data_IF_084161416234
#
_entry.id   IF_084161416234
#
_cell.length_a   1.000
_cell.length_b   1.000
_cell.length_c   1.000
_cell.angle_alpha   90.00
_cell.angle_beta   90.00
_cell.angle_gamma   90.00
#
_symmetry.space_group_name_H-M   'P 1'
#
loop_
_entity.id
_entity.type
_entity.pdbx_description
1 polymer ?
#
# COMPACT_ATOMS: atom_id res chain seq x y z
N UNK A 1 -20.67 27.94 1.51
CA UNK A 1 -19.78 26.77 0.72
C UNK A 1 -18.90 26.84 1.52
N UNK A 2 -17.97 25.80 1.71
CA UNK A 2 -16.54 25.74 2.42
C UNK A 2 -16.02 26.03 1.17
N UNK A 3 -14.69 26.73 1.52
CA UNK A 3 -14.15 27.22 0.67
C UNK A 3 -12.85 26.17 0.36
N UNK A 4 -13.00 26.10 -1.14
CA UNK A 4 -11.99 24.90 -1.48
C UNK A 4 -10.57 24.99 -1.82
N UNK A 5 -9.66 24.47 -1.29
CA UNK A 5 -8.16 24.92 -0.74
C UNK A 5 -7.42 23.08 -1.37
N UNK A 6 -6.26 22.83 -1.99
CA UNK A 6 -5.62 22.34 -2.59
C UNK A 6 -4.32 21.88 -1.60
N UNK A 7 -4.95 20.90 -0.83
CA UNK A 7 -4.26 19.61 0.20
C UNK A 7 -2.95 19.16 -0.33
N UNK A 8 -3.12 18.85 -1.61
CA UNK A 8 -1.63 18.31 -2.27
C UNK A 8 -1.58 18.42 -3.70
N UNK A 9 -0.83 18.99 -3.68
CA UNK A 9 0.06 19.70 -5.21
C UNK A 9 1.27 18.84 -6.00
N UNK A 10 0.99 18.71 -7.10
CA UNK A 10 1.85 17.92 -7.90
C UNK A 10 2.01 18.40 -9.46
N UNK A 11 2.86 17.88 -10.10
CA UNK A 11 3.25 18.19 -11.41
C UNK A 11 3.07 16.59 -12.39
N UNK A 12 2.25 16.14 -13.11
CA UNK A 12 2.11 15.36 -14.35
C UNK A 12 2.85 15.39 -15.24
N UNK A 13 3.82 15.26 -15.89
CA UNK A 13 4.69 15.03 -17.42
C UNK A 13 3.88 14.15 -18.21
N UNK A 14 3.79 14.74 -19.09
CA UNK A 14 3.14 14.24 -20.33
C UNK A 14 3.95 14.63 -21.92
N UNK A 15 4.80 13.62 -22.43
CA UNK A 15 5.86 14.38 -23.27
C UNK A 15 6.66 15.51 -22.80
N UNK A 16 6.42 17.02 -23.40
CA UNK A 16 6.84 17.51 -23.51
C UNK A 16 6.39 18.34 -22.71
N UNK A 17 4.85 18.81 -21.76
CA UNK A 17 4.47 19.31 -21.49
C UNK A 17 4.12 18.76 -19.83
N UNK A 18 4.22 19.77 -18.87
CA UNK A 18 4.39 20.04 -17.22
C UNK A 18 2.74 20.32 -16.92
N UNK A 19 1.74 19.77 -16.80
CA UNK A 19 0.39 19.71 -16.46
C UNK A 19 0.35 19.79 -14.65
N UNK A 20 0.39 20.92 -13.93
CA UNK A 20 0.52 21.23 -12.36
C UNK A 20 -0.99 20.60 -12.24
N UNK A 21 -1.15 20.02 -11.32
CA UNK A 21 -2.42 18.57 -10.88
C UNK A 21 -2.85 19.46 -9.19
N UNK A 22 -3.30 18.88 -8.65
CA UNK A 22 -3.77 19.13 -7.45
C UNK A 22 -5.15 18.20 -6.97
N UNK A 23 -5.16 18.12 -5.45
CA UNK A 23 -6.01 17.18 -4.82
C UNK A 23 -6.55 18.00 -4.03
N UNK A 24 -8.11 18.48 -3.94
CA UNK A 24 -8.63 19.28 -3.28
C UNK A 24 -8.82 18.65 -1.64
N UNK A 25 -9.75 19.43 -1.03
CA UNK A 25 -9.99 19.02 0.50
C UNK A 25 -11.47 18.43 0.29
N UNK A 26 -11.73 18.32 -0.64
CA UNK A 26 -13.24 17.11 -0.96
C UNK A 26 -12.63 16.10 -1.78
N UNK A 27 -11.54 15.71 -1.85
CA UNK A 27 -11.10 14.78 -2.24
C UNK A 27 -10.81 15.02 -4.19
N UNK A 28 -11.06 16.19 -4.84
CA UNK A 28 -11.64 16.23 -6.00
C UNK A 28 -10.09 16.24 -6.59
N UNK A 29 -9.60 15.73 -7.90
CA UNK A 29 -8.42 16.00 -8.80
C UNK A 29 -8.81 17.46 -9.93
N UNK A 30 -7.85 17.81 -9.61
CA UNK A 30 -8.10 18.78 -10.53
C UNK A 30 -6.98 19.70 -11.32
N UNK A 31 -6.86 19.71 -12.32
CA UNK A 31 -6.14 20.68 -13.31
C UNK A 31 -5.87 22.09 -13.07
N UNK A 32 -5.63 23.29 -13.50
CA UNK A 32 -5.48 23.95 -13.50
C UNK A 32 -6.33 24.49 -14.93
N UNK A 33 -6.93 25.80 -15.24
CA UNK A 33 -7.75 25.80 -16.17
C UNK A 33 -6.89 26.56 -17.37
N UNK A 34 -5.76 27.14 -17.15
CA UNK A 34 -4.84 27.44 -18.03
C UNK A 34 -3.63 26.62 -18.90
N UNK A 35 -3.99 25.56 -17.72
CA UNK A 35 -2.64 24.07 -18.00
C UNK A 35 -3.72 23.08 -19.11
N UNK A 36 -4.96 23.16 -18.63
CA UNK A 36 -6.12 22.49 -19.78
C UNK A 36 -5.95 23.15 -20.89
N UNK A 37 -6.46 24.56 -20.84
CA UNK A 37 -5.99 25.17 -22.35
C UNK A 37 -4.65 25.29 -22.77
N UNK A 38 -3.53 25.26 -22.30
CA UNK A 38 -1.83 24.92 -23.24
C UNK A 38 -2.08 23.02 -23.51
N UNK A 39 -2.51 22.37 -22.57
CA UNK A 39 -2.70 21.09 -23.21
C UNK A 39 -3.36 20.94 -24.92
N UNK A 40 -4.82 21.59 -24.34
CA UNK A 40 -5.80 21.41 -25.75
C UNK A 40 -4.94 21.87 -26.79
N UNK A 41 -4.45 23.47 -26.60
CA UNK A 41 -4.12 24.14 -27.73
C UNK A 41 -2.93 23.63 -28.41
N UNK A 42 -2.04 22.92 -27.92
CA UNK A 42 -0.46 22.41 -28.10
C UNK A 42 0.37 23.42 -27.89
N UNK A 43 0.28 24.09 -26.63
CA UNK A 43 0.96 25.38 -26.03
C UNK A 43 0.40 26.91 -25.72
N UNK A 44 0.07 26.89 -26.11
CA UNK A 44 -0.60 28.67 -26.19
C UNK A 44 -1.00 29.16 -24.51
N UNK A 45 -0.33 29.72 -23.99
CA UNK A 45 0.23 30.13 -22.81
C UNK A 45 -1.74 31.09 -22.47
N UNK A 46 -2.54 31.60 -23.21
CA UNK A 46 -3.31 32.49 -23.17
C UNK A 46 -4.38 32.16 -24.02
N UNK A 47 -5.69 32.39 -23.35
CA UNK A 47 -6.70 31.74 -23.93
C UNK A 47 -8.11 31.52 -22.90
N UNK A 48 -9.43 31.98 -22.96
CA UNK A 48 -10.40 31.66 -22.43
C UNK A 48 -10.00 29.91 -22.72
N UNK A 49 -10.67 28.82 -22.16
CA UNK A 49 -11.24 27.51 -22.23
C UNK A 49 -12.62 28.10 -22.97
N UNK A 50 -13.48 28.84 -22.79
CA UNK A 50 -14.98 29.14 -22.86
C UNK A 50 -15.05 29.12 -24.94
N UNK A 51 -13.82 29.62 -25.43
CA UNK A 51 -13.51 29.39 -26.83
C UNK A 51 -13.52 28.51 -27.16
N UNK A 52 -12.62 27.64 -26.79
CA UNK A 52 -12.41 26.12 -27.83
C UNK A 52 -13.55 25.17 -27.00
N UNK A 53 -13.89 25.56 -25.70
CA UNK A 53 -16.15 24.56 -25.87
C UNK A 53 -17.01 24.98 -26.50
N UNK A 54 -17.00 26.33 -26.69
CA UNK A 54 -17.87 26.98 -27.83
C UNK A 54 -17.57 26.74 -29.10
N UNK A 55 -16.51 26.20 -29.50
CA UNK A 55 -16.44 26.14 -31.08
C UNK A 55 -17.22 25.20 -31.40
N UNK A 56 -18.03 25.45 -32.56
CA UNK A 56 -18.86 24.77 -33.48
C UNK A 56 -19.05 23.79 -33.75
N UNK A 57 -17.18 23.15 -34.17
CA UNK A 57 -16.68 22.16 -34.51
C UNK A 57 -16.61 20.91 -32.81
N UNK A 58 -16.80 21.60 -32.00
CA UNK A 58 -16.63 20.64 -30.95
C UNK A 58 -17.77 20.16 -30.39
N UNK A 59 -18.53 21.62 -29.61
CA UNK A 59 -20.15 21.76 -28.95
C UNK A 59 -20.57 20.80 -29.13
N UNK A 60 -21.04 20.17 -30.16
CA UNK A 60 -22.39 18.91 -30.14
C UNK A 60 -21.53 18.09 -29.57
N UNK A 61 -20.63 17.70 -29.25
CA UNK A 61 -20.04 16.41 -28.74
C UNK A 61 -19.90 16.55 -27.33
N UNK A 62 -19.68 17.80 -26.67
CA UNK A 62 -19.07 17.76 -25.54
C UNK A 62 -20.76 17.62 -24.51
N UNK A 63 -20.07 16.85 -23.55
CA UNK A 63 -20.98 16.47 -22.72
C UNK A 63 -22.39 17.29 -22.13
N UNK A 64 -23.63 17.28 -21.33
CA UNK A 64 -24.55 18.19 -21.45
C UNK A 64 -24.01 19.32 -20.14
N UNK A 65 -23.66 19.01 -19.33
CA UNK A 65 -23.29 19.58 -18.47
C UNK A 65 -22.18 21.13 -18.79
N UNK A 66 -21.57 20.97 -20.07
CA UNK A 66 -21.20 22.40 -20.39
C UNK A 66 -21.64 22.90 -21.85
N UNK A 67 -22.86 22.58 -21.77
CA UNK A 67 -23.88 23.24 -22.84
C UNK A 67 -24.32 24.81 -22.05
N UNK A 68 -24.22 24.85 -20.61
CA UNK A 68 -24.37 25.87 -19.79
C UNK A 68 -23.42 26.92 -19.87
N UNK A 69 -23.72 27.56 -18.75
CA UNK A 69 -22.72 28.40 -18.36
C UNK A 69 -21.01 27.46 -18.03
N UNK A 70 -19.94 27.50 -18.40
CA UNK A 70 -18.69 27.17 -18.18
C UNK A 70 -18.46 27.58 -16.83
N UNK A 71 -18.55 28.66 -16.41
CA UNK A 71 -18.31 29.04 -14.51
C UNK A 71 -18.92 28.11 -14.00
N UNK A 72 -19.92 27.45 -14.23
CA UNK A 72 -20.79 25.96 -13.36
C UNK A 72 -19.69 24.75 -13.24
N UNK A 73 -18.75 24.57 -14.11
CA UNK A 73 -17.65 23.79 -14.19
C UNK A 73 -16.20 23.84 -13.99
N UNK A 74 -16.11 25.45 -13.22
CA UNK A 74 -15.02 25.56 -12.66
C UNK A 74 -14.65 26.06 -11.29
N UNK A 75 -13.97 25.09 -10.58
CA UNK A 75 -13.83 25.37 -9.39
C UNK A 75 -12.64 26.08 -9.34
N UNK A 76 -13.17 26.92 -8.31
CA UNK A 76 -12.59 28.11 -7.58
C UNK A 76 -11.83 27.23 -6.41
N UNK A 77 -10.31 27.45 -6.02
CA UNK A 77 -10.00 27.43 -5.10
C UNK A 77 -8.35 27.44 -4.82
N UNK A 78 -8.26 27.84 -3.33
CA UNK A 78 -6.76 28.13 -3.06
C UNK A 78 -5.93 27.26 -3.03
N UNK A 79 -4.28 27.56 -3.64
CA UNK A 79 -3.46 27.25 -3.37
C UNK A 79 -2.44 27.69 -3.21
N UNK A 80 -1.53 27.78 -1.54
CA UNK A 80 -1.77 28.54 -0.66
C UNK A 80 -2.24 30.13 -0.51
N UNK A 81 -1.39 31.00 -0.80
CA UNK A 81 -1.94 32.85 -1.32
C UNK A 81 -2.65 32.40 -2.29
N UNK A 82 -2.76 31.80 -3.59
CA UNK A 82 -3.08 31.96 -4.66
C UNK A 82 -4.64 31.62 -4.96
N UNK A 83 -5.28 32.23 -5.56
CA UNK A 83 -6.47 31.61 -6.45
C UNK A 83 -6.79 31.08 -7.30
N UNK A 84 -6.80 30.28 -7.88
CA UNK A 84 -6.80 29.23 -8.92
C UNK A 84 -8.25 28.46 -9.35
N UNK A 85 -8.38 28.61 -10.87
CA UNK A 85 -9.56 28.26 -11.37
C UNK A 85 -9.33 26.81 -11.94
N UNK A 86 -9.59 25.63 -11.17
CA UNK A 86 -9.64 24.42 -11.58
C UNK A 86 -10.33 24.07 -12.72
N UNK A 87 -10.13 22.76 -13.28
CA UNK A 87 -11.36 22.10 -14.05
C UNK A 87 -10.97 20.32 -13.48
N UNK A 88 -12.18 19.67 -13.22
CA UNK A 88 -11.48 18.56 -12.68
C UNK A 88 -11.38 17.45 -13.77
N UNK A 89 -10.05 17.18 -13.36
CA UNK A 89 -9.41 15.70 -13.80
C UNK A 89 -10.33 14.81 -15.40
N UNK A 90 -11.83 14.54 -14.90
CA UNK A 90 -12.47 13.71 -15.19
C UNK A 90 -13.16 14.82 -16.38
N UNK A 91 -13.59 15.99 -16.27
CA UNK A 91 -14.07 16.87 -17.46
C UNK A 91 -12.75 17.05 -18.46
N UNK A 92 -11.86 16.87 -17.82
CA UNK A 92 -10.44 17.04 -18.81
C UNK A 92 -10.91 15.85 -20.19
N UNK A 93 -10.92 15.12 -19.30
CA UNK A 93 -10.80 13.80 -20.49
C UNK A 93 -12.10 13.73 -21.00
N UNK A 94 -13.38 14.57 -20.76
CA UNK A 94 -14.53 14.46 -21.68
C UNK A 94 -14.22 15.14 -22.42
N UNK A 95 -13.21 16.45 -22.23
CA UNK A 95 -13.44 17.59 -23.36
C UNK A 95 -12.46 16.80 -24.43
N UNK A 96 -11.19 16.02 -23.73
CA UNK A 96 -10.24 15.69 -25.18
C UNK A 96 -10.99 14.50 -26.25
N UNK A 97 -12.15 13.72 -25.30
CA UNK A 97 -12.77 12.87 -25.52
C UNK A 97 -13.89 13.68 -26.88
N UNK A 98 -14.20 15.03 -26.74
CA UNK A 98 -15.11 15.32 -27.83
C UNK A 98 -14.35 15.66 -28.35
N UNK A 99 -13.38 16.58 -28.84
CA UNK A 99 -11.98 16.45 -29.98
C UNK A 99 -11.64 15.53 -30.74
N UNK A 100 -11.97 14.56 -29.76
CA UNK A 100 -11.18 13.23 -30.45
C UNK A 100 -12.69 12.47 -31.76
N UNK A 101 -13.76 12.35 -30.55
CA UNK A 101 -15.57 12.81 -32.13
C UNK A 101 -15.68 13.64 -32.69
N UNK A 102 -15.14 15.04 -32.61
CA UNK A 102 -15.24 15.53 -33.93
C UNK A 102 -14.21 15.17 -34.56
N UNK A 103 -13.40 14.93 -34.56
CA UNK A 103 -12.15 14.74 -35.37
C UNK A 103 -12.53 13.42 -36.22
N UNK A 104 -13.21 12.18 -35.86
CA UNK A 104 -13.76 11.45 -36.61
C UNK A 104 -14.96 11.48 -37.78
N UNK A 105 -15.66 12.70 -36.91
CA UNK A 105 -16.66 12.52 -37.75
C UNK A 105 -16.37 14.16 -38.97
N UNK A 106 -15.41 14.12 -39.17
CA UNK A 106 -14.88 15.77 -40.35
C UNK A 106 -14.82 16.71 -39.72
N UNK A 107 -15.72 16.99 -38.30
CA UNK A 107 -16.20 18.30 -37.76
C UNK A 107 -15.18 19.42 -38.28
N UNK A 108 -14.15 18.89 -37.58
CA UNK A 108 -12.62 19.98 -36.99
C UNK A 108 -12.16 20.48 -38.62
N UNK A 109 -11.75 21.87 -37.97
CA UNK A 109 -11.21 22.36 -38.96
C UNK A 109 -9.91 22.21 -39.75
N UNK A 110 -8.63 22.10 -40.23
CA UNK A 110 -7.63 21.73 -40.59
C UNK A 110 -6.83 22.12 -39.36
N UNK A 111 -7.07 23.58 -39.10
CA UNK A 111 -6.07 24.55 -38.08
C UNK A 111 -6.28 23.79 -36.45
N UNK A 112 -7.50 23.26 -36.93
CA UNK A 112 -8.07 22.07 -35.60
C UNK A 112 -7.60 20.66 -34.97
N UNK A 113 -6.74 20.54 -36.39
CA UNK A 113 -6.12 18.76 -36.21
C UNK A 113 -4.96 18.80 -35.11
N UNK A 114 -4.29 19.88 -34.92
CA UNK A 114 -3.61 19.99 -33.59
C UNK A 114 -3.82 19.63 -32.14
N UNK A 115 -4.90 20.06 -32.29
CA UNK A 115 -5.96 19.68 -30.86
C UNK A 115 -6.43 18.75 -30.64
N UNK A 116 -6.95 17.84 -31.77
CA UNK A 116 -7.33 16.77 -31.28
C UNK A 116 -6.01 15.48 -31.19
N UNK A 117 -4.85 15.72 -31.76
CA UNK A 117 -3.68 15.07 -31.49
C UNK A 117 -3.19 14.98 -29.99
N UNK A 118 -3.23 16.19 -29.86
CA UNK A 118 -3.05 16.01 -28.10
C UNK A 118 -4.25 15.93 -27.24
N UNK A 119 -5.31 15.63 -27.63
CA UNK A 119 -6.02 14.96 -27.08
C UNK A 119 -6.09 13.89 -26.82
N UNK A 120 -5.90 13.05 -27.76
CA UNK A 120 -4.98 11.54 -28.17
C UNK A 120 -3.98 11.10 -27.11
N UNK A 121 -3.01 12.00 -27.09
CA UNK A 121 -1.70 11.66 -26.37
C UNK A 121 -2.13 11.22 -24.67
N UNK A 122 -2.92 12.65 -24.37
CA UNK A 122 -3.50 13.09 -22.79
C UNK A 122 -3.96 11.44 -22.75
N UNK A 123 -5.22 11.36 -23.40
CA UNK A 123 -6.33 9.74 -22.93
C UNK A 123 -5.31 8.74 -23.42
N UNK A 124 -4.44 8.77 -24.18
CA UNK A 124 -3.58 7.29 -24.87
C UNK A 124 -2.54 7.77 -23.06
N UNK A 125 -2.50 8.36 -22.64
CA UNK A 125 -1.18 8.62 -21.31
C UNK A 125 -1.90 8.06 -20.07
N UNK A 126 -3.56 8.04 -20.25
CA UNK A 126 -4.08 8.12 -19.10
C UNK A 126 -4.85 7.02 -18.95
N UNK A 127 -4.69 5.86 -20.39
CA UNK A 127 -5.41 4.88 -20.29
C UNK A 127 -5.58 3.51 -19.56
N UNK A 128 -4.63 3.57 -19.30
CA UNK A 128 -4.00 2.13 -18.65
C UNK A 128 -4.00 2.28 -17.18
N UNK A 129 -4.16 3.58 -16.66
CA UNK A 129 -3.96 3.80 -15.20
C UNK A 129 -4.93 4.41 -15.09
N UNK A 130 -5.89 5.21 -15.40
CA UNK A 130 -6.90 6.13 -15.06
C UNK A 130 -6.45 7.76 -14.66
N UNK A 131 -6.98 8.60 -14.83
CA UNK A 131 -6.31 9.69 -15.04
C UNK A 131 -6.06 10.62 -13.41
N UNK A 132 -7.28 9.64 -12.51
CA UNK A 132 -7.42 9.85 -10.84
C UNK A 132 -6.13 9.44 -10.20
N UNK A 133 -5.68 8.25 -10.59
CA UNK A 133 -4.56 7.67 -10.41
C UNK A 133 -3.11 8.05 -10.72
N UNK A 134 -3.35 8.87 -11.96
CA UNK A 134 -2.12 9.38 -12.36
C UNK A 134 -1.81 10.90 -11.57
N UNK A 135 -3.08 11.53 -11.27
CA UNK A 135 -3.03 12.56 -10.37
C UNK A 135 -2.71 12.23 -8.62
N UNK A 136 -3.22 11.09 -8.76
CA UNK A 136 -2.64 10.81 -7.00
C UNK A 136 -1.06 10.37 -6.85
N UNK A 137 -0.60 10.00 -8.09
CA UNK A 137 0.62 9.61 -8.28
C UNK A 137 1.25 10.68 -8.44
N UNK A 138 1.25 11.55 -9.21
CA UNK A 138 2.05 12.76 -9.72
C UNK A 138 1.94 13.56 -8.05
N UNK A 139 0.62 13.66 -7.33
CA UNK A 139 0.87 14.94 -5.72
C UNK A 139 1.36 13.98 -4.75
N UNK A 140 1.30 12.63 -4.77
CA UNK A 140 1.22 11.70 -3.82
C UNK A 140 0.54 11.38 -2.86
N UNK A 141 -0.58 12.04 -3.67
CA UNK A 141 -2.10 11.56 -2.85
C UNK A 141 -2.37 10.10 -2.72
N UNK A 142 -1.60 9.39 -3.39
CA UNK A 142 -1.83 8.02 -3.23
C UNK A 142 -1.34 7.00 -2.10
N UNK A 143 -0.47 7.76 -1.20
CA UNK A 143 0.21 7.29 -0.13
C UNK A 143 -0.89 8.16 1.43
N UNK A 144 -1.21 8.82 0.99
CA UNK A 144 -2.51 9.75 2.37
C UNK A 144 -3.47 8.80 2.34
N UNK A 145 -3.79 8.58 0.97
CA UNK A 145 -5.27 7.29 0.80
C UNK A 145 -5.07 6.55 1.22
N UNK A 146 -3.96 5.26 0.73
CA UNK A 146 -3.75 4.26 1.69
C UNK A 146 -3.68 4.48 2.76
N UNK A 147 -3.03 5.25 3.27
CA UNK A 147 -2.94 5.43 4.81
C UNK A 147 -4.66 5.81 5.64
N UNK A 148 -5.36 6.43 5.18
CA UNK A 148 -6.39 6.52 5.66
C UNK A 148 -7.55 5.60 5.31
N UNK A 149 -7.49 4.73 4.12
CA UNK A 149 -8.33 3.33 4.01
C UNK A 149 -7.60 2.73 4.84
N UNK A 150 -6.66 2.80 5.09
CA UNK A 150 -6.21 1.20 6.05
C UNK A 150 -6.68 2.32 7.54
N UNK A 151 -6.83 3.15 8.25
CA UNK A 151 -7.12 3.77 9.41
C UNK A 151 -8.66 3.44 9.84
N UNK A 152 -9.66 4.28 8.42
CA UNK A 152 -10.94 3.96 7.95
C UNK A 152 -11.10 2.52 9.16
N UNK A 153 -10.62 1.38 7.96
CA UNK A 153 -11.04 -0.19 8.26
C UNK A 153 -10.81 -0.60 9.48
N UNK A 154 -9.60 0.44 10.12
CA UNK A 154 -9.01 -0.44 11.46
C UNK A 154 -10.03 0.58 12.65
N UNK A 155 -10.19 1.77 12.25
CA UNK A 155 -11.60 2.09 12.93
C UNK A 155 -12.69 1.14 13.04
N UNK A 156 -13.44 0.74 12.03
CA UNK A 156 -14.59 0.08 11.77
C UNK A 156 -14.34 -1.19 12.66
N UNK A 157 -13.09 -1.30 13.13
CA UNK A 157 -12.93 -3.39 13.59
C UNK A 157 -12.62 -3.06 15.20
N UNK A 158 -11.99 -1.83 15.59
CA UNK A 158 -10.82 -1.53 16.40
C UNK A 158 -11.75 -0.26 17.72
N UNK A 159 -11.63 -0.44 18.92
CA UNK A 159 -11.46 0.37 19.62
C UNK A 159 -10.33 1.33 20.15
N UNK A 160 -10.35 2.16 20.78
CA UNK A 160 -9.23 3.07 21.62
C UNK A 160 -8.33 1.99 22.92
N UNK A 161 -9.54 1.80 23.42
CA UNK A 161 -9.12 1.22 24.48
C UNK A 161 -9.66 0.05 25.06
N UNK A 162 -8.95 -0.98 25.96
CA UNK A 162 -8.94 -2.43 25.94
C UNK A 162 -10.76 -2.95 26.94
N UNK A 163 -11.47 -3.35 25.73
CA UNK A 163 -13.12 -4.22 27.38
C UNK A 163 -12.75 -4.72 28.21
N UNK A 164 -13.08 -5.22 28.66
CA UNK A 164 -13.19 -6.32 29.81
C UNK A 164 -13.15 -7.58 29.31
N UNK A 165 -12.17 -8.91 30.05
CA UNK A 165 -11.91 -9.80 29.38
C UNK A 165 -13.38 -10.76 29.25
N UNK A 166 -13.37 -10.74 28.02
CA UNK A 166 -14.58 -11.61 27.55
C UNK A 166 -13.83 -12.92 27.08
N UNK A 167 -14.57 -14.27 27.18
CA UNK A 167 -13.84 -15.42 26.52
C UNK A 167 -14.69 -15.38 25.62
N UNK A 168 -13.57 -15.51 24.37
CA UNK A 168 -13.97 -15.48 22.80
C UNK A 168 -13.52 -16.59 22.41
N UNK A 169 -12.08 -17.13 22.89
CA UNK A 169 -12.54 -18.72 21.82
C UNK A 169 -13.13 -19.80 23.25
N UNK A 170 -13.93 -20.60 22.19
CA UNK A 170 -14.54 -21.43 22.86
C UNK A 170 -13.33 -22.89 22.80
N UNK A 171 -13.70 -23.34 23.82
CA UNK A 171 -12.55 -24.36 24.05
C UNK A 171 -12.98 -25.54 23.29
N UNK A 172 -13.86 -26.00 22.06
CA UNK A 172 -14.06 -26.84 21.39
C UNK A 172 -12.76 -26.45 20.54
N UNK A 173 -12.69 -24.70 20.17
CA UNK A 173 -11.51 -24.46 19.27
C UNK A 173 -10.23 -25.23 19.24
N UNK A 174 -9.84 -24.94 20.73
CA UNK A 174 -8.58 -25.39 21.17
C UNK A 174 -8.74 -27.05 21.21
N UNK A 175 -9.49 -27.75 21.12
CA UNK A 175 -9.49 -29.23 21.31
C UNK A 175 -9.63 -29.39 20.11
N UNK A 176 -10.28 -29.11 18.69
CA UNK A 176 -10.16 -29.22 17.62
C UNK A 176 -8.39 -29.31 16.90
N UNK A 177 -7.46 -28.49 17.79
CA UNK A 177 -6.42 -27.59 17.19
C UNK A 177 -5.29 -29.17 18.05
N UNK A 178 -5.91 -29.46 18.66
CA UNK A 178 -4.89 -30.93 19.65
C UNK A 178 -5.61 -31.89 18.85
N UNK A 179 -6.44 -32.15 18.44
CA UNK A 179 -6.91 -33.36 17.24
C UNK A 179 -6.21 -33.14 16.02
N UNK A 180 -6.00 -31.76 15.61
CA UNK A 180 -5.20 -31.41 14.14
C UNK A 180 -3.79 -31.57 14.16
N UNK A 181 -3.21 -31.78 15.35
CA UNK A 181 -1.85 -31.73 15.99
C UNK A 181 -1.63 -33.24 16.00
N UNK A 182 -2.61 -34.11 15.73
CA UNK A 182 -2.35 -35.54 16.24
C UNK A 182 -2.24 -36.19 17.65
N UNK A 183 -2.29 -34.97 18.99
CA UNK A 183 -1.85 -35.11 19.85
C UNK A 183 -3.58 -35.47 21.04
N UNK A 184 -3.13 -35.96 22.30
CA UNK A 184 -4.19 -35.40 23.39
C UNK A 184 -4.20 -34.82 24.22
N UNK A 185 -5.50 -34.06 24.38
CA UNK A 185 -5.35 -32.98 25.00
C UNK A 185 -5.21 -33.38 27.06
N UNK A 186 -4.36 -32.43 27.70
CA UNK A 186 -4.15 -33.24 28.63
C UNK A 186 -5.68 -32.87 29.92
N UNK A 187 -5.20 -33.83 30.55
CA UNK A 187 -6.78 -34.59 31.49
C UNK A 187 -5.50 -34.61 33.16
N UNK A 188 -5.79 -33.83 33.62
CA UNK A 188 -6.75 -32.48 34.18
C UNK A 188 -6.74 -31.56 33.49
N UNK A 189 -7.66 -30.21 32.84
CA UNK A 189 -7.15 -29.45 32.18
C UNK A 189 -6.37 -28.15 32.47
N UNK A 190 -5.57 -28.21 31.51
CA UNK A 190 -4.16 -27.54 31.53
C UNK A 190 -4.29 -26.27 30.49
N UNK A 191 -3.28 -25.12 31.11
CA UNK A 191 -3.37 -23.57 30.19
C UNK A 191 -3.17 -24.37 28.95
N UNK A 192 -3.16 -23.27 28.39
CA UNK A 192 -2.86 -23.85 26.66
C UNK A 192 -1.48 -23.52 26.26
N UNK A 193 -0.97 -24.61 25.54
CA UNK A 193 0.38 -24.61 25.09
C UNK A 193 0.58 -23.05 24.04
N UNK A 194 1.63 -22.38 24.53
CA UNK A 194 1.91 -21.19 23.87
C UNK A 194 1.76 -20.80 22.28
N UNK A 195 2.04 -22.21 21.65
CA UNK A 195 2.19 -22.25 20.22
C UNK A 195 0.39 -22.29 19.90
N UNK A 196 -0.49 -22.13 20.19
CA UNK A 196 -1.38 -22.17 19.94
C UNK A 196 -2.25 -21.11 19.57
N UNK A 197 -1.42 -19.62 20.60
CA UNK A 197 -1.35 -17.91 20.03
C UNK A 197 -0.82 -17.84 18.99
N UNK A 198 -0.12 -18.56 18.33
CA UNK A 198 0.75 -18.42 16.51
C UNK A 198 -0.57 -19.12 16.27
N UNK A 199 -1.17 -20.12 16.08
CA UNK A 199 -2.36 -20.40 15.31
C UNK A 199 -3.52 -19.56 15.63
N UNK A 200 -3.89 -18.97 16.72
CA UNK A 200 -4.76 -17.70 16.56
C UNK A 200 -4.38 -17.02 16.05
N UNK A 201 -3.59 -16.70 15.60
CA UNK A 201 -2.83 -15.52 14.91
C UNK A 201 -3.05 -16.14 13.46
N UNK A 202 -2.86 -16.83 13.10
CA UNK A 202 -2.87 -17.33 11.69
C UNK A 202 -4.00 -17.41 11.07
N UNK A 203 -4.64 -18.41 11.48
CA UNK A 203 -5.71 -18.54 11.36
C UNK A 203 -7.11 -18.15 11.59
N UNK A 204 -6.96 -16.95 12.23
CA UNK A 204 -8.42 -16.44 12.98
C UNK A 204 -7.84 -15.11 12.32
N UNK A 205 -6.96 -14.22 13.26
CA UNK A 205 -7.00 -12.87 12.84
C UNK A 205 -6.61 -12.83 11.09
N UNK A 206 -5.05 -13.62 11.13
CA UNK A 206 -4.74 -13.43 9.30
C UNK A 206 -5.57 -13.66 8.32
N UNK A 207 -6.14 -14.27 8.72
CA UNK A 207 -7.56 -15.20 8.26
C UNK A 207 -8.70 -13.76 7.84
N UNK A 208 -9.31 -13.20 9.14
CA UNK A 208 -10.41 -12.52 9.41
C UNK A 208 -9.76 -11.24 8.79
N UNK A 209 -8.79 -10.32 8.65
CA UNK A 209 -8.58 -9.32 7.73
C UNK A 209 -6.94 -9.12 8.43
N UNK A 210 -5.67 -9.09 6.93
CA UNK A 210 -4.81 -9.08 7.45
C UNK A 210 -3.86 -7.87 7.73
N UNK A 211 -4.82 -7.03 7.71
CA UNK A 211 -4.06 -5.41 7.33
C UNK A 211 -4.50 -5.04 9.58
N UNK A 212 -5.62 -5.94 10.01
CA UNK A 212 -6.04 -5.61 11.15
C UNK A 212 -5.25 -6.68 11.76
N UNK A 213 -4.98 -8.04 11.28
CA UNK A 213 -3.84 -9.02 11.70
C UNK A 213 -2.73 -7.77 12.33
N UNK A 214 -2.01 -7.39 11.39
CA UNK A 214 -0.50 -6.84 11.18
C UNK A 214 -0.61 -5.42 12.26
N UNK A 215 -1.60 -4.64 12.37
CA UNK A 215 -1.88 -3.58 13.56
C UNK A 215 -1.66 -4.51 15.09
N UNK A 216 -2.47 -5.69 15.05
CA UNK A 216 -2.47 -6.62 16.35
C UNK A 216 -1.21 -6.83 16.53
N UNK A 217 -0.55 -7.65 15.50
CA UNK A 217 1.11 -7.78 16.21
C UNK A 217 1.87 -7.12 16.60
N UNK A 218 1.56 -5.32 15.50
CA UNK A 218 2.57 -4.65 16.07
C UNK A 218 2.43 -3.92 17.42
N UNK A 219 1.06 -4.01 17.54
CA UNK A 219 0.46 -3.61 19.15
C UNK A 219 -0.12 -4.71 19.98
N UNK A 220 1.39 -5.65 20.29
CA UNK A 220 0.89 -6.83 20.95
C UNK A 220 0.72 -6.46 22.16
N UNK A 221 0.31 -6.67 23.27
CA UNK A 221 0.44 -6.61 24.63
C UNK A 221 1.38 -7.68 25.60
N UNK A 222 2.06 -6.68 26.58
CA UNK A 222 3.00 -7.72 27.11
C UNK A 222 2.87 -9.38 27.63
N UNK A 223 3.68 -10.24 27.32
CA UNK A 223 3.08 -11.79 27.42
C UNK A 223 3.05 -11.89 28.97
N UNK A 224 1.87 -12.26 29.21
CA UNK A 224 1.46 -12.55 30.87
C UNK A 224 0.55 -11.58 31.46
N UNK A 225 0.17 -10.47 30.93
CA UNK A 225 -0.42 -9.75 31.39
C UNK A 225 -2.16 -10.03 31.07
N UNK A 226 -3.23 -8.88 31.46
CA UNK A 226 -4.18 -9.27 31.18
C UNK A 226 -4.62 -8.92 30.38
N UNK A 227 -3.95 -8.23 29.01
CA UNK A 227 -4.66 -7.46 27.63
C UNK A 227 -4.21 -8.36 26.69
N UNK A 228 -5.54 -8.72 25.95
CA UNK A 228 -5.24 -9.68 24.63
C UNK A 228 -5.91 -8.64 23.70
N UNK A 229 -5.58 -9.29 21.84
CA UNK A 229 -6.01 -9.05 21.02
C UNK A 229 -7.52 -8.92 20.82
N UNK A 230 -8.24 -9.64 21.12
CA UNK A 230 -9.72 -9.22 21.12
C UNK A 230 -10.11 -8.06 22.19
N UNK A 231 -9.25 -8.01 22.98
CA UNK A 231 -10.29 -6.73 23.85
C UNK A 231 -10.25 -5.18 23.16
N UNK A 232 -9.49 -5.30 21.93
CA UNK A 232 -9.32 -4.14 21.03
C UNK A 232 -10.66 -3.95 20.20
N UNK A 233 -11.36 -5.10 20.04
CA UNK A 233 -12.34 -5.55 19.00
C UNK A 233 -13.19 -4.49 20.04
N UNK A 234 -13.99 -3.65 19.06
CA UNK A 234 -15.36 -2.73 19.24
C UNK A 234 -16.54 -4.22 18.76
N UNK A 235 -17.82 -3.48 18.94
CA UNK A 235 -18.77 -4.52 19.11
C UNK A 235 -19.12 -5.47 17.67
N UNK A 236 -19.02 -4.51 16.55
CA UNK A 236 -18.74 -4.71 15.06
C UNK A 236 -17.95 -5.60 14.74
N UNK A 237 -16.74 -5.30 15.16
CA UNK A 237 -15.72 -5.92 15.15
C UNK A 237 -15.49 -7.75 15.59
N UNK A 238 -16.04 -7.67 16.75
CA UNK A 238 -16.41 -8.91 17.97
C UNK A 238 -17.28 -9.15 17.51
N UNK A 239 -18.53 -9.29 16.72
CA UNK A 239 -19.48 -9.95 16.12
C UNK A 239 -18.66 -11.05 14.73
N UNK A 240 -17.92 -10.14 13.94
CA UNK A 240 -17.24 -10.64 12.49
C UNK A 240 -16.12 -11.73 13.20
N UNK A 241 -15.21 -11.49 14.00
CA UNK A 241 -14.37 -12.42 14.68
C UNK A 241 -15.01 -13.14 14.92
N UNK A 242 -16.23 -13.26 15.94
CA UNK A 242 -17.24 -14.83 16.28
C UNK A 242 -17.45 -15.68 15.23
N UNK A 243 -17.96 -14.80 14.24
CA UNK A 243 -18.18 -15.29 12.90
C UNK A 243 -17.63 -15.86 12.16
N UNK A 244 -16.33 -15.47 12.18
CA UNK A 244 -15.46 -16.14 11.43
C UNK A 244 -14.75 -17.13 12.38
N UNK A 245 -14.89 -17.50 13.24
CA UNK A 245 -14.16 -17.77 14.07
C UNK A 245 -15.24 -19.41 14.38
N UNK A 246 -16.58 -19.16 14.20
CA UNK A 246 -17.56 -20.64 14.14
C UNK A 246 -17.17 -20.96 12.84
N UNK A 247 -17.07 -20.09 11.47
CA UNK A 247 -17.13 -20.75 10.20
C UNK A 247 -15.18 -21.31 10.35
N UNK A 248 -13.90 -20.90 11.02
CA UNK A 248 -12.56 -21.97 11.00
C UNK A 248 -13.36 -23.28 11.74
N UNK A 249 -13.71 -22.76 12.75
CA UNK A 249 -14.28 -23.98 13.84
C UNK A 249 -14.95 -25.60 12.55
N UNK A 250 -15.87 -24.81 11.61
CA UNK A 250 -16.67 -25.68 11.02
C UNK A 250 -15.85 -26.49 10.02
N UNK A 251 -14.83 -25.61 9.59
CA UNK A 251 -13.70 -26.21 8.74
C UNK A 251 -12.69 -27.05 9.13
N UNK A 252 -12.24 -26.86 10.52
CA UNK A 252 -11.25 -27.80 11.68
C UNK A 252 -12.07 -29.23 11.39
N UNK A 253 -13.70 -29.03 11.95
CA UNK A 253 -14.22 -30.26 12.18
C UNK A 253 -14.33 -31.03 11.19
N UNK A 254 -14.37 -30.84 9.63
CA UNK A 254 -14.44 -31.19 8.25
C UNK A 254 -13.12 -31.90 7.51
N UNK A 255 -12.26 -30.98 8.85
CA UNK A 255 -10.37 -31.61 7.95
C UNK A 255 -10.09 -32.98 9.07
N UNK A 256 -9.34 -33.95 8.34
CA UNK A 256 -9.27 -35.12 9.11
C UNK A 256 -7.26 -34.67 9.62
N UNK A 257 -6.49 -33.70 8.76
CA UNK A 257 -5.12 -33.60 9.51
C UNK A 257 -5.13 -32.15 8.95
N UNK A 258 -3.81 -31.47 9.87
CA UNK A 258 -3.33 -30.47 9.73
C UNK A 258 -3.28 -30.11 8.19
N UNK A 259 -2.67 -30.52 8.12
CA UNK A 259 -2.19 -30.34 6.12
C UNK A 259 -3.69 -30.11 5.39
N UNK A 260 -4.62 -30.70 5.38
CA UNK A 260 -6.23 -31.22 4.89
C UNK A 260 -6.63 -29.36 5.45
N UNK A 261 -6.57 -29.46 6.75
CA UNK A 261 -6.86 -27.70 7.44
C UNK A 261 -6.43 -26.70 6.46
N UNK A 262 -5.01 -26.93 6.75
CA UNK A 262 -4.54 -25.16 5.70
C UNK A 262 -5.17 -25.26 3.86
N UNK A 263 -5.33 -25.69 4.10
CA UNK A 263 -5.87 -26.17 2.05
C UNK A 263 -7.25 -25.80 2.25
N UNK A 264 -7.94 -26.85 3.08
CA UNK A 264 -9.87 -25.63 3.37
C UNK A 264 -9.60 -24.67 3.47
N UNK A 265 -8.45 -23.80 4.72
CA UNK A 265 -8.47 -22.51 5.03
C UNK A 265 -7.97 -22.00 4.28
N UNK A 266 -7.07 -21.95 3.26
CA UNK A 266 -6.36 -21.25 1.98
C UNK A 266 -7.33 -21.04 0.65
N UNK A 267 -8.43 -21.89 0.64
CA UNK A 267 -9.06 -22.30 -0.16
C UNK A 267 -10.55 -21.07 0.09
N UNK A 268 -11.00 -21.26 1.55
CA UNK A 268 -12.21 -20.39 2.29
C UNK A 268 -11.98 -19.19 2.23
N UNK A 269 -10.36 -18.77 2.91
CA UNK A 269 -10.30 -17.26 2.73
C UNK A 269 -8.70 -16.82 1.92
N UNK A 270 -9.58 -16.81 0.46
CA UNK A 270 -8.00 -16.18 -0.43
C UNK A 270 -7.10 -14.93 -0.24
N UNK A 271 -7.95 -14.20 0.30
CA UNK A 271 -7.49 -12.91 0.28
C UNK A 271 -6.09 -12.91 1.26
N UNK A 272 -6.27 -13.99 2.42
CA UNK A 272 -5.26 -14.42 3.83
C UNK A 272 -3.47 -14.55 3.29
N UNK A 273 -4.23 -15.55 1.88
CA UNK A 273 -2.88 -16.14 1.82
C UNK A 273 -2.15 -15.60 0.31
N UNK A 274 -2.94 -14.12 -0.16
CA UNK A 274 -2.48 -13.88 -1.00
C UNK A 274 -1.47 -12.14 -0.10
N UNK A 275 -2.40 -11.65 0.39
CA UNK A 275 -1.87 -10.81 1.28
C UNK A 275 -0.92 -11.07 2.57
N UNK A 276 -0.47 -12.54 2.62
CA UNK A 276 0.95 -12.92 3.48
C UNK A 276 1.91 -12.94 2.45
N UNK A 277 1.16 -13.14 1.47
CA UNK A 277 2.58 -13.61 -0.01
C UNK A 277 3.41 -12.16 -0.02
N UNK A 278 2.49 -11.42 -0.34
CA UNK A 278 2.68 -9.96 -0.88
C UNK A 278 3.55 -9.22 0.35
N UNK A 279 3.33 -9.75 1.37
CA UNK A 279 3.77 -9.07 2.72
C UNK A 279 5.67 -10.29 3.24
N UNK A 280 5.39 -11.06 2.93
CA UNK A 280 6.25 -12.25 2.97
C UNK A 280 7.90 -11.39 1.98
N UNK A 281 6.94 -10.84 0.55
CA UNK A 281 7.81 -10.40 -0.29
C UNK A 281 8.17 -9.19 -0.29
N UNK A 282 7.60 -8.07 0.75
CA UNK A 282 7.77 -6.89 0.85
C UNK A 282 8.77 -7.03 1.90
N UNK A 283 8.35 -7.89 2.96
CA UNK A 283 9.42 -7.96 4.31
C UNK A 283 10.80 -8.02 3.68
N UNK A 284 11.31 -8.83 2.59
CA UNK A 284 12.27 -9.32 2.13
C UNK A 284 12.79 -8.23 1.17
N UNK A 285 12.86 -7.28 0.18
CA UNK A 285 12.56 -6.39 -0.37
C UNK A 285 13.18 -5.29 0.66
N UNK A 286 12.57 -5.25 1.38
CA UNK A 286 12.52 -4.03 2.70
C UNK A 286 14.26 -4.79 3.66
N UNK A 287 14.38 -5.91 3.46
CA UNK A 287 15.74 -6.39 4.23
C UNK A 287 16.77 -6.17 3.36
N UNK A 288 16.33 -6.49 1.68
CA UNK A 288 17.60 -6.44 0.86
C UNK A 288 17.84 -5.51 0.22
N UNK A 289 17.48 -4.10 0.23
CA UNK A 289 16.95 -2.67 0.78
C UNK A 289 18.41 -2.15 2.10
N UNK A 290 17.40 -2.55 2.77
CA UNK A 290 18.53 -1.98 4.25
C UNK A 290 20.35 -2.88 4.16
N UNK A 291 20.07 -3.95 3.68
CA UNK A 291 21.35 -4.54 3.58
C UNK A 291 22.57 -3.56 2.39
N UNK A 292 21.58 -3.61 1.24
CA UNK A 292 22.14 -3.00 0.56
C UNK A 292 22.93 -1.67 0.51
N UNK A 293 22.12 -0.34 1.04
CA UNK A 293 22.14 0.83 2.05
C UNK A 293 23.24 0.58 3.12
N UNK A 294 23.30 -0.24 4.23
CA UNK A 294 24.50 -0.69 5.01
C UNK A 294 25.50 -1.27 3.83
N UNK A 295 25.91 -1.91 3.20
CA UNK A 295 26.74 -2.01 2.30
C UNK A 295 27.01 -0.62 1.42
N UNK A 296 26.43 0.00 1.12
CA UNK A 296 26.86 1.54 0.57
C UNK A 296 27.32 2.28 1.46
N UNK A 297 26.73 2.37 2.32
CA UNK A 297 27.36 3.23 3.65
C UNK A 297 29.17 2.69 4.56
N UNK A 298 28.94 1.17 4.54
CA UNK A 298 30.29 0.90 4.74
C UNK A 298 31.36 0.95 3.20
N UNK A 299 30.73 0.79 2.50
CA UNK A 299 31.79 1.49 1.00
C UNK A 299 32.31 3.02 0.89
N UNK A 300 31.33 3.38 1.39
CA UNK A 300 31.85 5.30 1.25
C UNK A 300 32.39 5.86 2.69
N UNK A 301 32.15 4.89 3.75
CA UNK A 301 33.02 4.82 4.51
C UNK A 301 34.48 4.35 4.67
N UNK A 302 34.74 3.51 3.74
CA UNK A 302 36.00 2.59 2.94
C UNK A 302 37.03 3.70 1.96
N UNK A 303 35.74 4.94 1.90
CA UNK A 303 36.55 5.58 0.69
C UNK A 303 36.97 7.15 1.64
N UNK A 304 36.86 7.31 2.89
CA UNK A 304 37.03 8.47 3.56
C UNK A 304 38.70 8.31 4.30
N UNK A 305 40.01 8.47 3.15
CA UNK A 305 41.31 8.75 3.88
C UNK A 305 41.16 9.95 4.97
N UNK A 306 40.70 9.42 6.06
CA UNK A 306 41.04 10.49 7.47
C UNK A 306 42.78 10.37 7.44
N UNK A 307 43.07 12.00 7.50
CA UNK A 307 44.74 12.53 7.37
C UNK A 307 45.66 11.12 8.30
N UNK A 308 44.82 10.77 9.21
CA UNK A 308 46.01 10.22 10.25
C UNK A 308 45.88 8.34 9.99
N UNK A 309 45.44 7.90 8.98
CA UNK A 309 45.39 6.33 8.56
C UNK A 309 47.23 5.90 8.37
N UNK A 310 47.73 5.10 9.34
CA UNK A 310 48.86 4.45 8.96
C UNK A 310 48.75 3.54 8.00
N UNK A 311 49.84 3.46 7.08
CA UNK A 311 49.97 2.64 6.08
C UNK A 311 49.86 1.57 6.70
N UNK A 312 49.66 0.09 5.39
CA UNK A 312 49.19 -1.39 5.59
C UNK A 312 50.52 -1.62 5.82
N UNK A 313 51.36 -1.53 6.64
CA UNK A 313 52.29 -2.30 7.03
C UNK A 313 52.32 -1.94 8.91
N UNK A 314 51.29 -1.53 9.08
CA UNK A 314 51.20 -1.32 10.65
C UNK A 314 50.18 -1.28 11.67
N UNK A 315 48.98 -2.77 10.96
CA UNK A 315 48.21 -2.98 11.37
C UNK A 315 48.47 -4.46 11.82
N UNK A 316 49.75 -5.31 12.06
CA UNK A 316 50.05 -6.20 12.67
C UNK A 316 50.39 -6.10 14.17
N UNK A 317 50.01 -5.77 15.37
CA UNK A 317 50.24 -5.84 16.34
C UNK A 317 48.43 -5.39 17.43
N UNK A 318 48.22 -6.09 18.21
CA UNK A 318 47.48 -6.10 19.34
C UNK A 318 46.15 -5.70 19.15
N UNK A 319 45.05 -6.26 19.10
CA UNK A 319 43.94 -6.48 20.27
C UNK A 319 43.87 -8.09 20.61
N UNK A 320 44.26 -8.76 21.38
CA UNK A 320 43.71 -10.16 21.95
C UNK A 320 42.28 -9.84 22.33
N UNK A 321 41.70 -10.29 21.31
CA UNK A 321 40.14 -11.15 22.44
C UNK A 321 38.96 -11.92 21.44
N UNK A 322 39.91 -13.06 20.57
CA UNK A 322 39.02 -14.06 20.15
C UNK A 322 38.46 -14.61 20.29
N UNK A 323 37.04 -14.25 20.68
CA UNK A 323 35.78 -15.41 20.51
C UNK A 323 35.42 -16.01 19.68
N UNK A 324 35.44 -17.14 18.64
CA UNK A 324 34.92 -16.99 17.32
C UNK A 324 33.53 -17.31 17.57
N UNK A 325 32.54 -17.19 16.61
CA UNK A 325 31.29 -17.08 16.92
C UNK A 325 31.36 -18.78 17.05
N UNK A 326 29.80 -18.94 17.25
CA UNK A 326 29.33 -20.64 17.36
C UNK A 326 29.30 -21.33 16.17
N UNK A 327 29.46 -20.58 15.26
CA UNK A 327 29.14 -21.17 13.54
C UNK A 327 30.70 -21.27 13.32
N UNK A 328 31.80 -20.49 13.82
CA UNK A 328 32.96 -20.80 12.94
C UNK A 328 33.59 -21.40 13.66
N UNK A 329 33.74 -21.62 15.33
CA UNK A 329 34.25 -22.85 15.81
C UNK A 329 33.63 -24.02 15.11
N UNK A 330 32.67 -24.36 14.85
CA UNK A 330 32.19 -25.65 14.69
C UNK A 330 32.72 -26.08 12.97
N UNK A 331 32.82 -24.88 12.32
CA UNK A 331 33.59 -24.71 10.92
C UNK A 331 35.14 -25.11 11.30
N UNK A 332 35.77 -24.27 12.19
CA UNK A 332 37.37 -24.79 12.77
C UNK A 332 37.48 -26.05 12.98
N UNK A 333 36.44 -26.62 13.85
CA UNK A 333 36.54 -28.32 13.94
C UNK A 333 36.23 -28.90 12.97
N UNK A 334 35.43 -28.73 11.89
CA UNK A 334 35.42 -29.38 10.59
C UNK A 334 36.67 -29.61 9.70
N UNK A 335 37.80 -27.99 9.64
CA UNK A 335 38.80 -28.22 9.09
C UNK A 335 40.08 -28.90 9.41
N UNK A 336 40.21 -28.73 11.22
CA UNK A 336 40.98 -29.48 11.84
C UNK A 336 40.83 -31.01 11.99
N UNK A 337 39.92 -31.67 11.52
CA UNK A 337 40.21 -33.33 11.36
C UNK A 337 40.57 -34.04 10.80
N UNK A 338 41.47 -34.65 10.77
CA UNK A 338 42.21 -35.44 10.53
C UNK A 338 41.69 -36.98 10.77
N UNK A 339 41.38 -37.37 9.55
CA UNK A 339 41.03 -39.01 10.20
C UNK A 339 41.95 -40.23 10.08
N UNK A 340 43.17 -39.76 9.95
CA UNK A 340 44.06 -40.85 10.14
C UNK A 340 44.74 -41.22 11.91
N UNK A 341 44.32 -40.10 12.85
CA UNK A 341 44.81 -39.88 14.25
C UNK A 341 44.41 -40.92 15.27
N UNK A 342 43.36 -42.26 14.64
CA UNK A 342 42.29 -42.76 15.49
C UNK A 342 42.45 -43.83 15.53
N UNK A 343 43.44 -44.61 14.90
CA UNK A 343 44.08 -45.97 15.41
C UNK A 343 45.88 -45.91 15.82
N UNK A 344 45.07 -45.50 17.34
CA UNK A 344 46.25 -46.69 17.99
C UNK A 344 45.50 -46.46 19.45
#
# INVERSE_FOLDING_TARGET
>A
MADLEALHTGIMKLGMFELPCYVLNNEKRVFSQREVVKLISGGRESGGLTNYLKARSVEPYLPPKFRGEIKDNVLIFKAGSTTIHGIEANDVVDICKAYLTARQNGSLHPQQAKLAEQAEMFITACAKTGIDAVVDEATGYQYFRKVNDLQEKLNAYLQEEYREWTLTFPREFFMQLYKLEGKTPPMPLQKYPKRFGRYVMHYIYDTLDPDVADFLRENNPEPGGNRHHHQLFNDFGYDNLSSHLMSVIGIMKASTTMGKFKENIAIAFPNARTTRRGRLLEKRQLKIKEEETTNQQLSMFDYISTVNTPSKEEKVKDTNNDKLSDFNQKLKKGLDYNPKEKEE
#
